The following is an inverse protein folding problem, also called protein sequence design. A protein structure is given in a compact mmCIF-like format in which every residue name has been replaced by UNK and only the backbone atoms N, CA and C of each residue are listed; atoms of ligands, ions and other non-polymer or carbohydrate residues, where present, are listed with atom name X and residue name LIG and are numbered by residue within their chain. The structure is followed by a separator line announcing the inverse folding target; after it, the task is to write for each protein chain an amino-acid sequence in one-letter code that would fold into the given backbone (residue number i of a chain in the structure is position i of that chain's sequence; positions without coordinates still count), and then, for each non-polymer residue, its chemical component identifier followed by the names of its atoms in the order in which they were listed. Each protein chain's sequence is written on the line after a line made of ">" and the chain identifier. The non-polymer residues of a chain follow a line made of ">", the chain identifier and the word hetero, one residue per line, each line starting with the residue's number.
data_IF_228966367872
#
_entry.id   IF_228966367872
#
_cell.length_a   1.000
_cell.length_b   1.000
_cell.length_c   1.000
_cell.angle_alpha   90.00
_cell.angle_beta   90.00
_cell.angle_gamma   90.00
#
_symmetry.space_group_name_H-M   'P 1'
#
loop_
_entity.id
_entity.type
_entity.pdbx_description
1 polymer ?
#
# COMPACT_ATOMS: atom_id res chain seq x y z
N UNK A 1 -60.00 8.93 -7.78
CA UNK A 1 -58.44 9.73 -9.15
C UNK A 1 -58.08 8.99 -9.76
N UNK A 2 -58.05 8.98 -10.58
CA UNK A 2 -57.55 7.86 -11.21
C UNK A 2 -56.50 8.92 -12.28
N UNK A 3 -54.96 8.17 -11.87
CA UNK A 3 -53.84 8.84 -12.37
C UNK A 3 -53.56 8.28 -13.69
N UNK A 4 -54.05 9.49 -14.69
CA UNK A 4 -54.07 9.10 -15.58
C UNK A 4 -52.26 8.36 -15.99
N UNK A 5 -52.31 7.08 -17.02
CA UNK A 5 -50.71 6.43 -17.25
C UNK A 5 -49.36 7.97 -17.26
N UNK A 6 -49.84 8.79 -18.07
CA UNK A 6 -48.68 9.88 -18.71
C UNK A 6 -48.67 11.02 -17.58
N UNK A 7 -49.58 10.70 -16.57
CA UNK A 7 -49.21 11.50 -15.09
C UNK A 7 -48.06 11.13 -14.22
N UNK A 8 -48.77 9.45 -14.40
CA UNK A 8 -47.89 8.34 -13.58
C UNK A 8 -46.29 8.32 -14.02
N UNK A 9 -46.24 8.37 -15.44
CA UNK A 9 -44.91 8.04 -16.27
C UNK A 9 -43.88 9.28 -16.28
N UNK A 10 -44.72 10.79 -16.51
CA UNK A 10 -44.00 11.93 -15.63
C UNK A 10 -43.13 11.85 -14.55
N UNK A 11 -43.82 11.33 -13.56
CA UNK A 11 -43.71 11.74 -12.50
C UNK A 11 -42.39 10.57 -11.93
N UNK A 12 -42.53 9.09 -12.73
CA UNK A 12 -41.55 8.15 -12.26
C UNK A 12 -39.95 8.78 -12.90
N UNK A 13 -40.30 9.94 -14.01
CA UNK A 13 -39.24 10.23 -14.90
C UNK A 13 -38.65 11.58 -14.21
N UNK A 14 -38.81 12.24 -13.15
CA UNK A 14 -38.61 13.30 -12.58
C UNK A 14 -38.13 12.81 -11.20
N UNK A 15 -38.53 11.94 -10.56
CA UNK A 15 -37.56 11.30 -9.36
C UNK A 15 -36.48 10.47 -9.84
N UNK A 16 -36.72 9.60 -11.45
CA UNK A 16 -35.72 8.89 -11.60
C UNK A 16 -34.31 10.32 -11.52
N UNK A 17 -34.47 11.24 -12.59
CA UNK A 17 -33.80 12.30 -12.75
C UNK A 17 -33.12 13.29 -11.26
N UNK A 18 -34.24 13.21 -10.59
CA UNK A 18 -33.67 13.75 -9.14
C UNK A 18 -33.09 12.76 -7.88
N UNK A 19 -32.70 11.38 -8.00
CA UNK A 19 -32.29 10.61 -7.55
C UNK A 19 -30.88 10.72 -8.34
N UNK A 20 -31.00 10.60 -9.38
CA UNK A 20 -29.06 10.64 -10.43
C UNK A 20 -28.49 11.72 -9.83
N UNK A 21 -29.42 12.60 -10.25
CA UNK A 21 -28.62 14.05 -9.73
C UNK A 21 -28.44 14.11 -8.34
N UNK A 22 -28.72 13.50 -7.58
CA UNK A 22 -28.63 12.91 -5.68
C UNK A 22 -27.56 12.78 -5.34
N UNK A 23 -27.55 11.33 -6.50
CA UNK A 23 -25.75 10.49 -6.07
C UNK A 23 -24.95 11.77 -6.37
N UNK A 24 -24.84 12.17 -7.88
CA UNK A 24 -24.04 12.89 -8.28
C UNK A 24 -23.66 13.93 -7.47
N UNK A 25 -24.52 14.85 -6.93
CA UNK A 25 -24.23 15.76 -5.94
C UNK A 25 -23.57 15.13 -4.83
N UNK A 26 -23.59 14.37 -4.31
CA UNK A 26 -23.30 13.12 -3.16
C UNK A 26 -22.07 12.74 -3.26
N UNK A 27 -21.58 12.26 -4.38
CA UNK A 27 -20.36 12.09 -4.90
C UNK A 27 -19.12 13.25 -5.06
N UNK A 28 -19.67 13.77 -5.83
CA UNK A 28 -19.05 15.48 -5.83
C UNK A 28 -18.61 16.04 -3.94
N UNK A 29 -19.48 16.06 -3.52
CA UNK A 29 -19.60 16.09 -1.93
C UNK A 29 -18.40 16.05 -1.59
N UNK A 30 -18.25 14.37 -1.26
CA UNK A 30 -17.73 13.19 -1.03
C UNK A 30 -16.25 13.79 -1.27
N UNK A 31 -15.90 13.92 -2.28
CA UNK A 31 -14.45 14.44 -3.71
C UNK A 31 -14.08 15.75 -2.49
N UNK A 32 -14.88 16.84 -2.33
CA UNK A 32 -14.79 18.09 -1.76
C UNK A 32 -14.44 18.19 -0.08
N UNK A 33 -15.16 17.13 0.89
CA UNK A 33 -15.18 17.43 1.97
C UNK A 33 -13.46 16.42 2.23
N UNK A 34 -13.15 15.22 1.69
CA UNK A 34 -11.76 14.39 1.84
C UNK A 34 -11.23 14.83 0.42
N UNK A 35 -10.27 15.66 -0.19
CA UNK A 35 -9.77 16.18 -1.09
C UNK A 35 -8.25 15.32 -1.05
N UNK A 36 -8.32 14.23 -0.03
CA UNK A 36 -7.40 13.56 -0.23
C UNK A 36 -7.28 11.90 -0.54
N UNK A 37 -8.74 11.82 -0.95
CA UNK A 37 -9.50 11.06 -1.64
C UNK A 37 -8.84 9.94 -2.76
N UNK A 38 -8.02 10.75 -3.72
CA UNK A 38 -7.62 10.73 -5.16
C UNK A 38 -5.93 9.74 -4.84
N UNK A 39 -5.41 10.76 -3.89
CA UNK A 39 -3.82 10.40 -3.28
C UNK A 39 -3.97 8.81 -2.75
N UNK A 40 -5.15 8.93 -1.62
CA UNK A 40 -5.46 7.58 -1.01
C UNK A 40 -5.78 6.30 -1.97
N UNK A 41 -6.40 6.99 -3.14
CA UNK A 41 -6.61 5.30 -4.33
C UNK A 41 -5.70 5.01 -4.94
N UNK A 42 -4.56 6.28 -4.92
CA UNK A 42 -3.41 6.24 -6.00
C UNK A 42 -2.56 5.13 -5.32
N UNK A 43 -2.02 6.21 -3.44
CA UNK A 43 -1.22 4.83 -2.35
C UNK A 43 -1.67 3.58 -2.88
N UNK A 44 -3.12 3.33 -2.52
CA UNK A 44 -3.61 1.57 -2.48
C UNK A 44 -3.33 0.98 -3.29
N UNK A 45 -3.45 1.57 -4.84
CA UNK A 45 -2.82 1.10 -6.11
C UNK A 45 -1.12 0.56 -6.04
N UNK A 46 -0.69 1.94 -5.73
CA UNK A 46 0.97 1.58 -5.29
C UNK A 46 1.02 0.65 -4.25
N UNK A 47 0.94 0.61 -3.16
CA UNK A 47 0.94 -0.32 -2.41
C UNK A 47 0.59 -1.58 -3.00
N UNK A 48 -0.50 -2.01 -3.16
CA UNK A 48 -0.88 -3.21 -3.72
C UNK A 48 0.28 -3.80 -4.75
N UNK A 49 1.10 -3.03 -5.72
CA UNK A 49 1.76 -3.09 -6.66
C UNK A 49 2.87 -3.74 -6.15
N UNK A 50 3.44 -2.91 -5.06
CA UNK A 50 4.34 -3.33 -4.32
C UNK A 50 4.87 -4.50 -3.19
N UNK A 51 3.73 -4.95 -2.70
CA UNK A 51 3.37 -6.15 -1.93
C UNK A 51 3.20 -7.19 -3.16
N UNK A 52 2.85 -7.05 -4.23
CA UNK A 52 2.62 -7.84 -5.19
C UNK A 52 4.26 -8.21 -6.15
N UNK A 53 4.80 -7.27 -6.09
CA UNK A 53 6.51 -7.39 -6.17
C UNK A 53 6.90 -7.93 -5.48
N UNK A 54 6.96 -8.02 -3.97
CA UNK A 54 7.57 -8.37 -2.85
C UNK A 54 6.95 -9.96 -2.95
N UNK A 55 5.93 -10.58 -3.25
CA UNK A 55 5.39 -11.80 -2.79
C UNK A 55 5.01 -11.74 -1.40
N UNK A 56 4.31 -10.53 -0.82
CA UNK A 56 3.66 -11.39 0.08
C UNK A 56 2.05 -11.55 -0.22
N UNK A 57 1.59 -11.74 1.16
CA UNK A 57 0.04 -12.38 0.89
C UNK A 57 -0.76 -10.76 0.11
N UNK A 58 -1.68 -10.74 -0.63
CA UNK A 58 -2.08 -10.02 -0.86
C UNK A 58 -3.56 -9.38 0.23
N UNK A 59 -3.46 -10.42 0.86
CA UNK A 59 -4.72 -10.09 2.04
C UNK A 59 -4.27 -9.04 3.32
N UNK A 60 -3.08 -8.91 3.28
CA UNK A 60 -3.13 -8.09 4.18
C UNK A 60 -3.51 -6.55 4.35
N UNK A 61 -4.62 -6.51 5.51
CA UNK A 61 -5.33 -5.30 5.45
C UNK A 61 -4.56 -4.21 6.09
N UNK A 62 -3.98 -3.11 5.52
CA UNK A 62 -3.14 -2.25 5.53
C UNK A 62 -4.06 -0.88 6.19
N UNK A 63 -3.59 0.02 7.41
CA UNK A 63 -4.22 1.10 8.01
C UNK A 63 -3.90 2.20 6.50
N UNK A 64 -4.67 3.50 6.66
CA UNK A 64 -3.55 4.99 5.95
C UNK A 64 -2.11 5.05 6.11
N UNK A 65 -1.94 5.33 7.64
CA UNK A 65 -0.55 5.37 7.66
C UNK A 65 0.61 3.97 7.31
N UNK A 66 -0.05 3.15 7.12
CA UNK A 66 0.91 1.99 7.07
C UNK A 66 0.91 2.09 5.23
N UNK A 67 -0.20 2.01 4.89
CA UNK A 67 -0.27 2.13 3.20
C UNK A 67 0.36 3.32 2.64
N UNK A 68 0.77 4.38 3.46
CA UNK A 68 1.58 5.23 3.45
C UNK A 68 3.40 4.87 3.24
N UNK A 69 3.27 3.76 4.43
CA UNK A 69 4.46 3.21 4.70
C UNK A 69 5.21 2.39 3.38
N UNK A 70 3.91 1.74 3.06
CA UNK A 70 4.12 0.45 2.31
C UNK A 70 4.62 1.32 0.89
N UNK A 71 4.10 2.23 0.62
CA UNK A 71 4.38 3.36 -0.89
C UNK A 71 6.06 2.98 -0.88
N UNK A 72 6.76 3.05 0.47
CA UNK A 72 8.04 3.74 0.47
C UNK A 72 9.14 2.43 0.14
N UNK A 73 8.82 1.35 0.09
CA UNK A 73 9.18 -0.51 0.05
C UNK A 73 9.72 -0.51 -1.09
N UNK A 74 10.98 -0.48 -1.92
CA UNK A 74 11.20 -0.79 -3.15
C UNK A 74 12.17 -2.52 -2.93
N UNK A 75 11.78 -2.96 -4.60
CA UNK A 75 12.18 -4.04 -4.51
C UNK A 75 13.63 -4.63 -4.40
N UNK A 76 14.04 -5.53 -4.12
CA UNK A 76 15.47 -5.56 -4.37
C UNK A 76 16.25 -5.86 -5.58
N UNK A 77 15.19 -5.78 -6.81
CA UNK A 77 16.09 -5.71 -8.18
C UNK A 77 15.85 -4.62 -8.62
N UNK A 78 16.08 -3.62 -8.23
CA UNK A 78 15.73 -2.05 -8.06
C UNK A 78 17.08 -1.43 -7.40
N UNK A 79 18.02 -1.04 -8.40
CA UNK A 79 19.29 -0.28 -7.57
C UNK A 79 20.57 -0.72 -8.30
N UNK A 80 21.88 -0.35 -7.65
CA UNK A 80 23.01 -0.53 -7.89
C UNK A 80 23.46 -2.19 -7.12
N UNK A 81 24.19 -3.01 -7.93
CA UNK A 81 24.67 -4.22 -6.92
C UNK A 81 26.38 -3.98 -6.58
N UNK A 82 26.87 -4.75 -5.86
CA UNK A 82 27.91 -4.31 -4.91
C UNK A 82 29.06 -4.64 -5.80
N UNK A 83 29.00 -5.21 -7.04
CA UNK A 83 29.66 -5.17 -8.30
C UNK A 83 30.22 -3.56 -9.19
N UNK A 84 29.44 -3.01 -8.95
CA UNK A 84 28.92 -1.52 -9.77
C UNK A 84 29.60 -0.52 -9.07
N UNK A 85 30.44 -0.72 -7.67
CA UNK A 85 30.68 -0.02 -6.56
C UNK A 85 32.31 -0.24 -6.72
N UNK A 86 32.96 0.85 -6.99
CA UNK A 86 34.82 0.63 -7.12
C UNK A 86 35.19 1.09 -6.14
N UNK A 87 36.47 0.27 -5.48
CA UNK A 87 37.23 0.96 -4.68
C UNK A 87 36.56 0.90 -2.90
N UNK A 88 35.91 0.26 -2.94
CA UNK A 88 35.18 0.02 -1.68
C UNK A 88 35.02 -1.11 -0.96
N UNK A 89 35.91 -2.13 -1.48
CA UNK A 89 36.02 -3.67 -0.41
C UNK A 89 36.09 -4.10 0.71
N UNK A 90 37.07 -3.26 1.10
CA UNK A 90 37.00 -3.77 2.80
C UNK A 90 35.90 -3.10 3.09
N UNK A 91 34.76 -1.63 2.79
CA UNK A 91 33.62 -1.31 3.75
C UNK A 91 32.50 -2.09 3.07
N UNK A 92 32.29 -2.42 1.82
CA UNK A 92 31.70 -3.52 1.69
C UNK A 92 31.40 -5.15 2.49
N UNK A 93 32.94 -5.55 3.03
CA UNK A 93 33.18 -6.70 3.44
C UNK A 93 32.70 -6.29 4.98
N UNK A 94 32.89 -5.13 5.41
CA UNK A 94 32.72 -4.83 6.72
C UNK A 94 31.13 -4.95 7.26
N UNK A 95 30.79 -3.98 5.89
CA UNK A 95 28.75 -4.28 6.64
C UNK A 95 28.00 -5.66 5.90
N UNK A 96 28.55 -6.07 4.92
CA UNK A 96 28.47 -7.90 5.12
C UNK A 96 28.38 -8.47 5.82
N UNK A 97 29.47 -8.41 6.98
CA UNK A 97 30.16 -9.28 7.96
C UNK A 97 29.21 -9.10 9.31
N UNK A 98 28.99 -7.68 9.32
CA UNK A 98 28.24 -7.10 10.84
C UNK A 98 26.91 -6.35 10.82
N UNK A 99 26.39 -6.23 9.45
CA UNK A 99 24.75 -6.10 9.14
C UNK A 99 24.16 -6.85 8.58
N UNK A 100 24.72 -7.06 7.30
CA UNK A 100 23.60 -8.18 6.33
C UNK A 100 23.25 -9.76 6.90
N UNK A 101 24.43 -10.02 7.08
CA UNK A 101 24.68 -11.55 7.34
C UNK A 101 23.69 -11.78 8.82
N UNK A 102 24.23 -10.83 9.79
CA UNK A 102 22.95 -11.40 10.59
C UNK A 102 21.80 -10.89 10.66
N UNK A 103 21.18 -9.65 10.20
CA UNK A 103 19.76 -9.50 9.55
C UNK A 103 19.28 -10.60 8.34
N UNK A 104 19.80 -11.44 7.68
CA UNK A 104 19.69 -12.62 6.83
C UNK A 104 19.12 -14.16 7.21
N UNK A 105 19.87 -14.43 8.49
CA UNK A 105 20.24 -15.37 9.52
C UNK A 105 19.23 -15.25 10.21
N UNK A 106 18.78 -13.73 11.02
CA UNK A 106 17.62 -13.83 11.81
C UNK A 106 16.29 -14.06 11.34
N UNK A 107 16.37 -13.40 9.80
CA UNK A 107 14.96 -13.82 8.81
C UNK A 107 15.03 -15.42 8.35
N UNK A 108 16.00 -15.79 8.15
CA UNK A 108 16.03 -17.36 7.68
C UNK A 108 15.75 -18.45 8.91
N UNK A 109 16.67 -18.11 9.75
CA UNK A 109 16.70 -18.95 11.20
C UNK A 109 16.19 -18.31 12.55
N UNK A 110 14.79 -17.53 12.23
CA UNK A 110 13.87 -16.97 13.51
C UNK A 110 13.87 -17.68 14.98
N UNK A 111 14.40 -19.25 14.80
CA UNK A 111 14.02 -19.75 15.95
C UNK A 111 15.78 -19.80 16.86
N UNK A 112 16.87 -19.87 15.81
CA UNK A 112 18.45 -19.62 16.19
C UNK A 112 18.72 -18.40 16.46
N UNK A 113 17.96 -17.20 15.96
CA UNK A 113 18.11 -15.85 16.40
C UNK A 113 17.44 -15.42 17.89
N UNK A 114 16.58 -15.90 17.84
CA UNK A 114 15.92 -15.70 19.38
C UNK A 114 16.66 -16.50 20.83
N UNK A 115 17.56 -17.39 20.47
CA UNK A 115 18.34 -18.54 21.27
C UNK A 115 19.41 -18.13 21.64
N UNK A 116 20.43 -17.26 20.27
CA UNK A 116 21.93 -16.71 20.80
C UNK A 116 21.91 -15.30 21.06
N UNK A 117 22.71 -15.86 22.21
CA UNK A 117 22.84 -14.26 22.90
C UNK A 117 23.76 -13.23 22.15
N UNK A 118 24.39 -14.00 20.56
CA UNK A 118 25.36 -13.11 19.57
C UNK A 118 24.01 -12.20 18.96
N UNK A 119 22.79 -12.30 19.09
CA UNK A 119 22.46 -12.08 17.78
C UNK A 119 21.25 -10.87 18.44
N UNK A 120 20.69 -11.66 20.13
CA UNK A 120 19.69 -10.51 21.13
C UNK A 120 20.72 -9.09 21.44
N UNK A 121 19.68 -8.27 21.22
CA UNK A 121 20.13 -7.27 21.92
C UNK A 121 20.91 -6.85 22.79
N UNK A 122 22.36 -6.09 23.01
CA UNK A 122 22.90 -5.92 24.70
C UNK A 122 21.53 -5.92 25.27
N UNK A 123 21.68 -6.05 26.77
CA UNK A 123 20.78 -5.73 27.93
C UNK A 123 21.24 -4.12 28.07
#
# INVERSE_FOLDING_TARGET
>A
MSLSMDQALNFCIRVAVATVASIVIMKLAVRYIDPNHSINKNAKKKAAQVIKTLGLDPSIELNEYELRIATQFVHCGQGADWCDIGGCGAVIEEINDRIIIPLKIRNIYKKLALTSNLLSPPK
#
